data_IF_874684191022
#
_entry.id   IF_874684191022
#
_cell.length_a   1.000
_cell.length_b   1.000
_cell.length_c   1.000
_cell.angle_alpha   90.00
_cell.angle_beta   90.00
_cell.angle_gamma   90.00
#
_symmetry.space_group_name_H-M   'P 1'
#
loop_
_entity.id
_entity.type
_entity.pdbx_description
1 polymer ?
#
# COMPACT_ATOMS: atom_id res chain seq x y z
N UNK A 1 22.98 -6.72 -20.00
CA UNK A 1 23.63 -6.21 -18.66
C UNK A 1 24.76 -7.39 -18.52
N UNK A 2 25.92 -6.73 -18.01
CA UNK A 2 27.03 -7.37 -17.83
C UNK A 2 27.30 -7.56 -15.93
N UNK A 3 27.61 -8.25 -15.52
CA UNK A 3 27.85 -7.97 -14.07
C UNK A 3 28.68 -7.17 -12.92
N UNK A 4 29.12 -6.42 -13.76
CA UNK A 4 29.30 -4.79 -13.67
C UNK A 4 28.85 -4.16 -14.76
N UNK A 5 28.23 -3.02 -14.18
CA UNK A 5 26.97 -1.69 -15.06
C UNK A 5 28.63 -0.59 -15.64
N UNK A 6 28.09 -0.31 -17.06
CA UNK A 6 29.50 0.37 -17.33
C UNK A 6 28.62 2.08 -16.93
N UNK A 7 29.77 2.56 -16.94
CA UNK A 7 29.08 3.96 -16.74
C UNK A 7 28.13 4.84 -17.30
N UNK A 8 27.76 4.28 -18.53
CA UNK A 8 26.58 4.59 -19.43
C UNK A 8 24.85 4.12 -19.10
N UNK A 9 24.85 2.54 -18.46
CA UNK A 9 24.06 1.90 -17.64
C UNK A 9 23.78 2.57 -16.14
N UNK A 10 24.79 3.08 -15.50
CA UNK A 10 24.89 3.70 -14.22
C UNK A 10 24.02 4.88 -14.60
N UNK A 11 24.31 5.63 -15.31
CA UNK A 11 23.73 7.17 -15.52
C UNK A 11 22.26 6.93 -15.83
N UNK A 12 22.27 6.04 -16.60
CA UNK A 12 20.75 5.91 -17.32
C UNK A 12 19.82 5.27 -15.86
N UNK A 13 20.94 4.70 -15.16
CA UNK A 13 19.93 4.29 -13.79
C UNK A 13 19.63 4.95 -12.87
N UNK A 14 20.10 6.28 -13.04
CA UNK A 14 20.31 7.34 -11.99
C UNK A 14 19.14 8.04 -12.72
N UNK A 15 19.13 8.41 -13.68
CA UNK A 15 18.46 9.24 -14.49
C UNK A 15 17.09 8.95 -14.51
N UNK A 16 16.75 7.46 -14.39
CA UNK A 16 15.49 6.62 -14.40
C UNK A 16 14.98 6.65 -13.11
N UNK A 17 15.55 6.48 -12.27
CA UNK A 17 15.34 5.87 -10.95
C UNK A 17 14.63 7.44 -9.78
N UNK A 18 16.02 8.61 -10.30
CA UNK A 18 15.27 10.20 -9.62
C UNK A 18 14.18 11.06 -9.55
N UNK A 19 13.90 10.46 -10.93
CA UNK A 19 12.00 11.04 -11.16
C UNK A 19 11.36 10.49 -11.77
N UNK A 20 11.00 9.14 -11.10
CA UNK A 20 9.73 7.74 -11.42
C UNK A 20 8.89 8.43 -11.55
N UNK A 21 7.86 7.94 -12.62
CA UNK A 21 6.54 8.61 -13.50
C UNK A 21 6.09 7.33 -13.35
N UNK A 22 4.76 7.07 -13.28
CA UNK A 22 3.54 6.08 -13.30
C UNK A 22 2.38 6.44 -14.12
N UNK A 23 2.38 5.49 -15.04
CA UNK A 23 0.68 5.56 -16.01
C UNK A 23 0.01 4.45 -14.98
N UNK A 24 -1.38 5.07 -14.67
CA UNK A 24 -2.03 4.45 -13.51
C UNK A 24 -3.33 4.38 -14.03
N UNK A 25 -4.04 3.54 -13.60
CA UNK A 25 -5.56 3.08 -13.45
C UNK A 25 -6.04 2.88 -12.56
N UNK A 26 -6.45 3.47 -11.49
CA UNK A 26 -7.12 3.25 -10.37
C UNK A 26 -8.49 3.29 -10.11
N UNK A 27 -9.02 2.02 -8.74
CA UNK A 27 -10.36 2.58 -8.03
C UNK A 27 -9.91 2.80 -6.78
N UNK A 28 -10.31 4.08 -6.39
CA UNK A 28 -10.28 4.56 -5.10
C UNK A 28 -11.59 4.58 -4.29
N UNK A 29 -11.12 4.80 -2.92
CA UNK A 29 -12.44 4.90 -1.87
C UNK A 29 -11.50 5.76 -0.54
N UNK A 30 -12.37 6.33 -0.21
CA UNK A 30 -11.48 7.02 1.56
C UNK A 30 -12.50 5.86 2.39
N UNK A 31 -12.16 5.72 3.54
CA UNK A 31 -12.91 5.15 4.67
C UNK A 31 -12.78 6.30 5.77
N UNK A 32 -13.69 5.66 7.01
CA UNK A 32 -13.31 6.31 8.09
C UNK A 32 -13.41 5.24 9.10
N UNK A 33 -12.48 5.60 10.19
CA UNK A 33 -12.00 4.17 11.18
C UNK A 33 -11.97 5.32 12.66
N UNK A 34 -11.72 4.32 14.08
CA UNK A 34 -11.66 4.93 14.95
C UNK A 34 -10.42 5.25 15.19
N UNK A 35 -10.08 6.57 16.18
CA UNK A 35 -9.29 6.82 16.59
C UNK A 35 -8.43 6.03 17.51
N UNK A 36 -8.83 4.99 17.72
CA UNK A 36 -7.77 4.08 18.76
C UNK A 36 -7.32 3.28 17.64
N UNK A 37 -7.93 3.00 16.46
CA UNK A 37 -7.27 1.82 15.32
C UNK A 37 -5.94 3.10 15.08
N UNK A 38 -6.18 4.17 14.79
CA UNK A 38 -5.20 5.03 13.77
C UNK A 38 -3.71 4.95 14.90
N UNK A 39 -4.47 5.20 16.28
CA UNK A 39 -3.04 5.45 17.38
C UNK A 39 -2.07 4.12 17.52
N UNK A 40 -2.67 3.00 17.67
CA UNK A 40 -2.43 1.48 17.45
C UNK A 40 -1.42 1.42 15.99
N UNK A 41 -1.86 1.88 14.93
CA UNK A 41 -0.88 1.73 14.37
C UNK A 41 0.60 3.18 13.61
N UNK A 42 0.11 4.11 14.33
CA UNK A 42 0.81 5.33 13.95
C UNK A 42 2.41 5.16 14.13
N UNK A 43 3.31 4.66 13.69
CA UNK A 43 5.20 4.78 14.08
C UNK A 43 5.14 5.75 15.17
N UNK A 44 6.33 5.58 15.61
CA UNK A 44 6.80 6.76 16.30
C UNK A 44 7.42 7.99 15.70
N UNK A 45 7.08 9.02 16.39
CA UNK A 45 7.21 10.50 16.03
C UNK A 45 6.00 11.30 15.05
N UNK A 46 5.12 10.55 14.85
CA UNK A 46 3.77 10.75 14.06
C UNK A 46 2.68 10.86 14.56
N UNK A 47 1.88 12.06 14.13
CA UNK A 47 0.40 12.41 14.68
C UNK A 47 -0.38 12.00 13.64
N UNK A 48 -1.70 11.76 14.33
CA UNK A 48 -2.59 11.35 13.75
C UNK A 48 -2.89 12.21 12.73
N UNK A 49 -3.80 12.00 11.95
CA UNK A 49 -4.18 13.46 10.77
C UNK A 49 -5.55 14.02 11.46
N UNK A 50 -6.05 15.15 10.78
CA UNK A 50 -6.91 15.61 11.33
C UNK A 50 -8.83 14.88 11.62
N UNK A 51 -8.55 13.80 10.55
CA UNK A 51 -9.69 13.29 11.12
C UNK A 51 -9.11 11.28 10.95
N UNK A 52 -9.97 10.88 11.87
CA UNK A 52 -9.54 9.34 11.82
C UNK A 52 -9.52 8.59 10.37
N UNK A 53 -9.16 9.10 9.39
CA UNK A 53 -9.51 8.76 7.70
C UNK A 53 -8.68 7.66 7.27
N UNK A 54 -8.76 7.20 5.86
CA UNK A 54 -7.83 6.04 4.99
C UNK A 54 -8.50 6.03 3.96
N UNK A 55 -7.72 5.54 3.38
CA UNK A 55 -7.90 5.10 1.60
C UNK A 55 -7.24 4.10 1.32
N UNK A 56 -8.21 3.54 0.47
CA UNK A 56 -8.22 1.93 -0.71
C UNK A 56 -8.07 2.77 -1.70
N UNK A 57 -7.46 2.36 -2.40
CA UNK A 57 -6.62 2.03 -3.44
C UNK A 57 -5.79 0.91 -4.66
N UNK A 58 -6.60 0.60 -5.39
CA UNK A 58 -6.29 -0.72 -6.09
C UNK A 58 -7.06 -0.53 -7.76
N UNK A 59 -5.27 -0.59 -8.17
CA UNK A 59 -5.29 -0.83 -9.73
C UNK A 59 -4.14 -1.40 -10.06
N UNK A 60 -4.22 -0.97 -11.69
CA UNK A 60 -2.80 -1.02 -12.67
C UNK A 60 -2.09 0.00 -12.81
N UNK A 61 -0.42 -0.22 -12.69
CA UNK A 61 0.75 0.72 -13.09
C UNK A 61 1.32 0.38 -14.19
N UNK A 62 2.10 1.18 -14.60
CA UNK A 62 3.32 1.55 -15.66
C UNK A 62 4.00 2.27 -15.74
N UNK A 63 5.78 2.02 -15.38
CA UNK A 63 6.62 2.37 -15.23
C UNK A 63 7.69 2.33 -16.49
N UNK A 64 8.68 2.97 -16.14
CA UNK A 64 9.96 3.41 -17.34
C UNK A 64 10.93 2.64 -16.16
N UNK A 65 10.93 2.77 -14.50
CA UNK A 65 12.19 2.00 -13.83
C UNK A 65 11.45 0.71 -13.27
N UNK A 66 10.44 0.14 -13.10
CA UNK A 66 9.90 -1.01 -12.92
C UNK A 66 8.99 -2.03 -13.49
N UNK A 67 8.65 -1.36 -14.59
CA UNK A 67 7.62 -1.74 -15.66
C UNK A 67 6.22 -1.45 -15.08
N UNK A 68 5.10 -2.87 -15.98
CA UNK A 68 4.17 -3.06 -15.61
C UNK A 68 3.31 -3.88 -14.11
N UNK A 69 3.01 -3.46 -13.59
CA UNK A 69 2.31 -4.03 -12.18
C UNK A 69 1.09 -3.62 -11.59
N UNK A 70 0.40 -4.72 -10.96
CA UNK A 70 -0.96 -4.50 -10.58
C UNK A 70 -0.52 -4.48 -8.98
N UNK A 71 -1.41 -3.19 -7.85
CA UNK A 71 -1.04 -2.76 -6.77
C UNK A 71 -2.20 -2.71 -6.18
N UNK A 72 -2.78 -2.83 -5.01
CA UNK A 72 -3.37 -2.18 -3.71
C UNK A 72 -2.68 -1.80 -2.88
N UNK A 73 -3.24 -0.56 -2.38
CA UNK A 73 -2.63 0.72 -1.16
C UNK A 73 -3.50 0.49 -0.61
N UNK A 74 -3.09 0.49 1.24
CA UNK A 74 -4.02 1.13 2.32
C UNK A 74 -2.92 2.03 2.86
N UNK A 75 -3.56 3.20 3.00
CA UNK A 75 -3.05 4.08 3.49
C UNK A 75 -4.32 4.71 4.67
N UNK A 76 -3.41 5.79 5.59
CA UNK A 76 -3.96 6.79 6.52
C UNK A 76 -3.46 8.03 6.74
N UNK A 77 -4.65 8.85 7.17
CA UNK A 77 -4.30 10.22 7.17
C UNK A 77 -3.27 10.55 8.15
N UNK A 78 -2.10 11.11 8.08
CA UNK A 78 -0.76 11.28 9.75
C UNK A 78 -0.05 12.85 9.60
N UNK A 79 0.24 13.09 10.22
CA UNK A 79 1.42 14.14 9.90
C UNK A 79 2.32 13.71 10.82
N UNK A 80 3.35 14.48 9.92
CA UNK A 80 5.03 14.43 10.75
C UNK A 80 5.31 15.84 10.97
N UNK A 81 5.83 16.07 11.84
CA UNK A 81 6.28 17.31 12.42
C UNK A 81 5.20 18.89 11.93
N UNK A 82 3.83 17.82 12.33
CA UNK A 82 2.94 19.19 12.01
C UNK A 82 2.60 19.24 10.00
N UNK A 83 3.49 18.55 9.52
CA UNK A 83 2.66 18.34 8.14
C UNK A 83 1.86 17.36 7.87
N UNK A 84 1.03 17.74 7.18
CA UNK A 84 -0.13 16.43 6.71
C UNK A 84 0.44 15.47 5.58
N UNK A 85 -0.22 14.62 5.53
CA UNK A 85 0.23 13.71 4.48
C UNK A 85 -0.29 12.11 4.89
N UNK A 86 -0.18 11.43 4.23
CA UNK A 86 -0.29 9.81 4.24
C UNK A 86 0.69 9.07 4.76
N UNK A 87 0.46 7.50 5.60
CA UNK A 87 1.15 6.66 5.83
C UNK A 87 0.48 5.49 5.39
N UNK A 88 1.57 4.09 4.51
CA UNK A 88 1.16 2.75 3.84
C UNK A 88 1.13 1.97 5.03
N UNK A 89 0.05 1.53 5.42
CA UNK A 89 -0.22 0.47 6.02
C UNK A 89 -0.43 -0.95 5.65
N UNK A 90 -0.48 -1.35 3.97
CA UNK A 90 -0.58 -2.34 3.81
C UNK A 90 -0.16 -2.06 1.72
N UNK A 91 0.45 -2.55 1.31
CA UNK A 91 1.08 -2.52 -0.08
C UNK A 91 1.28 -3.82 -0.99
N UNK A 92 0.44 -4.21 -1.86
CA UNK A 92 0.53 -5.51 -2.47
C UNK A 92 0.69 -5.46 -3.84
N UNK A 93 2.32 -6.06 -4.56
CA UNK A 93 2.56 -5.55 -6.07
C UNK A 93 2.80 -6.84 -6.57
N UNK A 94 2.13 -6.95 -7.69
CA UNK A 94 2.73 -7.69 -8.56
C UNK A 94 4.10 -7.14 -9.39
N UNK A 95 5.25 -8.47 -9.19
CA UNK A 95 6.55 -8.05 -9.83
C UNK A 95 7.43 -8.04 -8.74
N UNK A 96 8.84 -8.82 -8.95
CA UNK A 96 9.90 -8.54 -8.14
C UNK A 96 10.39 -7.26 -8.19
N UNK A 97 10.30 -6.63 -9.37
CA UNK A 97 11.42 -5.39 -9.43
C UNK A 97 10.72 -3.76 -8.45
N UNK A 98 8.83 -4.00 -8.83
CA UNK A 98 8.77 -2.75 -8.04
C UNK A 98 8.56 -3.14 -6.46
N UNK A 99 8.43 -4.41 -6.13
CA UNK A 99 8.67 -4.47 -4.49
C UNK A 99 10.05 -4.76 -4.30
N UNK A 100 10.91 -5.24 -4.84
CA UNK A 100 12.06 -4.61 -4.16
C UNK A 100 12.54 -3.11 -4.39
N UNK A 101 12.25 -2.72 -5.30
CA UNK A 101 12.88 -1.14 -5.83
C UNK A 101 12.09 -0.59 -4.15
N UNK A 102 10.71 -0.16 -3.79
CA UNK A 102 9.93 0.01 -3.59
C UNK A 102 10.60 0.37 -1.70
N UNK A 103 11.10 -1.10 -1.95
CA UNK A 103 11.51 -1.49 -0.49
C UNK A 103 13.06 -0.63 -0.16
N UNK A 104 13.96 -1.21 -1.31
CA UNK A 104 15.04 -0.50 -0.95
C UNK A 104 15.18 0.92 -1.08
N UNK A 105 14.81 1.36 -1.59
CA UNK A 105 14.79 2.80 -1.98
C UNK A 105 13.96 3.98 -1.48
N UNK A 106 12.23 3.62 -1.35
CA UNK A 106 12.06 4.35 -0.07
C UNK A 106 11.64 3.64 0.85
N UNK A 107 11.69 2.60 1.02
CA UNK A 107 11.35 2.41 2.64
C UNK A 107 9.60 1.24 2.56
N UNK A 108 8.98 1.48 1.16
CA UNK A 108 7.60 0.98 1.59
C UNK A 108 7.32 -0.64 1.42
N UNK A 109 6.31 -0.64 2.40
CA UNK A 109 5.96 -1.79 3.30
C UNK A 109 5.37 -2.84 2.13
N UNK A 110 6.02 -3.15 0.72
CA UNK A 110 5.68 -3.61 -0.31
C UNK A 110 6.02 -5.60 -0.05
N UNK A 111 4.93 -6.15 -0.06
CA UNK A 111 4.60 -7.82 -0.32
C UNK A 111 4.09 -7.88 -1.35
N UNK A 112 4.53 -9.61 -2.01
CA UNK A 112 4.24 -9.86 -3.38
C UNK A 112 2.81 -10.38 -3.22
N UNK A 113 2.16 -10.18 -4.15
CA UNK A 113 0.56 -10.14 -4.50
C UNK A 113 0.42 -10.20 -5.84
N UNK A 114 -1.05 -10.43 -5.86
CA UNK A 114 -1.75 -10.62 -7.26
C UNK A 114 -2.65 -9.60 -6.93
N UNK A 115 -2.40 -8.69 -8.02
CA UNK A 115 -4.09 -7.72 -7.72
C UNK A 115 -4.60 -7.61 -9.45
N UNK A 116 -5.72 -7.70 -9.80
CA UNK A 116 -6.36 -7.70 -11.01
C UNK A 116 -7.48 -6.80 -11.40
N UNK A 117 -7.89 -6.20 -12.16
CA UNK A 117 -9.46 -5.08 -12.84
C UNK A 117 -9.76 -5.54 -13.68
N UNK A 118 -10.68 -5.91 -13.72
CA UNK A 118 -11.70 -5.96 -15.50
C UNK A 118 -12.96 -5.29 -15.38
N UNK A 119 -12.76 -4.90 -16.85
CA UNK A 119 -13.85 -3.69 -17.22
C UNK A 119 -14.63 -4.49 -18.49
N UNK A 120 -16.40 -4.28 -17.77
CA UNK A 120 -17.51 -4.03 -18.91
C UNK A 120 -18.37 -3.21 -18.66
N UNK A 121 -18.22 -1.99 -19.81
CA UNK A 121 -19.00 -0.86 -20.23
C UNK A 121 -18.70 0.14 -18.60
N UNK A 122 -19.73 0.59 -18.27
CA UNK A 122 -19.77 0.78 -16.52
C UNK A 122 -19.34 0.72 -15.11
N UNK A 123 -19.14 -0.50 -15.55
CA UNK A 123 -18.69 -1.73 -14.60
C UNK A 123 -17.59 -1.94 -14.36
N UNK A 124 -16.80 -2.00 -13.25
CA UNK A 124 -15.53 -2.36 -12.64
C UNK A 124 -15.69 -3.35 -11.48
N UNK A 125 -14.67 -4.33 -11.86
CA UNK A 125 -14.50 -5.10 -11.01
C UNK A 125 -13.10 -5.62 -10.79
N UNK A 126 -12.32 -5.34 -9.19
CA UNK A 126 -10.89 -5.82 -9.10
C UNK A 126 -10.97 -6.68 -7.62
N UNK A 127 -9.57 -7.00 -7.48
CA UNK A 127 -9.63 -7.31 -5.97
C UNK A 127 -7.65 -7.53 -5.74
N UNK A 128 -7.89 -7.71 -4.94
CA UNK A 128 -5.82 -7.81 -4.71
C UNK A 128 -5.98 -9.19 -3.57
N UNK A 129 -5.15 -10.55 -3.83
CA UNK A 129 -5.53 -11.49 -3.50
C UNK A 129 -3.99 -11.75 -2.97
N UNK A 130 -3.42 -12.25 -2.04
CA UNK A 130 -2.23 -13.17 -1.49
C UNK A 130 -2.50 -14.02 -0.57
N UNK A 131 -1.95 -15.44 -1.07
CA UNK A 131 -1.59 -16.75 -0.70
C UNK A 131 -3.10 -17.03 -0.35
N UNK A 132 -3.91 -17.16 -1.75
CA UNK A 132 -4.99 -17.86 -1.98
C UNK A 132 -6.34 -17.16 -1.26
N UNK A 133 -6.06 -16.00 -0.33
CA UNK A 133 -7.12 -14.85 -0.06
C UNK A 133 -7.61 -13.80 -0.51
N UNK A 134 -8.62 -13.31 -1.41
CA UNK A 134 -8.68 -12.28 -1.76
C UNK A 134 -9.11 -10.75 -0.41
N UNK A 135 -8.04 -10.47 -0.57
CA UNK A 135 -8.03 -9.84 1.08
C UNK A 135 -8.99 -8.20 0.50
N UNK A 136 -8.86 -7.53 -0.85
CA UNK A 136 -9.85 -6.49 -0.91
C UNK A 136 -10.37 -6.67 -2.45
N UNK A 137 -11.82 -6.82 -2.54
CA UNK A 137 -12.90 -6.81 -3.43
C UNK A 137 -13.59 -5.57 -3.91
N UNK A 138 -13.06 -4.86 -5.07
CA UNK A 138 -14.15 -3.77 -5.57
C UNK A 138 -14.85 -3.88 -6.58
N UNK A 139 -16.43 -3.77 -6.43
CA UNK A 139 -17.00 -4.06 -7.31
C UNK A 139 -18.12 -2.36 -7.44
N UNK A 140 -18.13 -1.41 -9.15
CA UNK A 140 -18.69 -0.85 -8.93
C UNK A 140 -18.99 0.13 -10.64
N UNK A 141 -19.98 0.12 -10.42
CA UNK A 141 -20.91 1.17 -11.75
C UNK A 141 -20.33 2.22 -11.47
N UNK A 142 -19.04 3.01 -12.63
CA UNK A 142 -19.11 4.25 -12.21
C UNK A 142 -19.53 5.35 -13.85
N UNK A 143 -20.39 6.52 -13.66
CA UNK A 143 -20.84 7.16 -14.17
C UNK A 143 -19.59 8.04 -15.80
N UNK A 144 -20.44 9.28 -15.79
CA UNK A 144 -20.04 9.54 -17.07
C UNK A 144 -18.31 9.89 -16.35
N UNK A 145 -17.70 10.47 -17.60
CA UNK A 145 -16.53 11.27 -17.18
C UNK A 145 -16.70 12.89 -16.94
N UNK A 146 -15.86 12.71 -16.12
CA UNK A 146 -15.76 14.13 -15.00
C UNK A 146 -14.56 14.95 -15.87
N UNK A 147 -14.48 16.25 -15.40
CA UNK A 147 -13.05 17.55 -16.02
C UNK A 147 -11.82 16.73 -15.01
N UNK A 148 -10.83 16.27 -16.06
CA UNK A 148 -9.29 16.38 -15.69
C UNK A 148 -9.05 17.02 -14.71
N UNK A 149 -7.77 16.60 -13.92
CA UNK A 149 -7.37 17.41 -12.86
C UNK A 149 -6.40 17.06 -12.29
N UNK A 150 -4.98 18.46 -11.47
CA UNK A 150 -4.14 17.96 -10.92
C UNK A 150 -4.35 17.87 -9.72
N UNK A 151 -3.92 16.81 -9.35
CA UNK A 151 -3.44 16.83 -7.66
C UNK A 151 -2.16 16.58 -6.63
N UNK A 152 -1.72 17.43 -5.78
CA UNK A 152 -0.69 17.25 -5.20
C UNK A 152 -1.00 16.67 -3.56
N UNK A 153 -0.27 15.82 -3.44
CA UNK A 153 -0.59 15.03 -2.33
C UNK A 153 1.18 14.48 -1.21
N UNK A 154 1.19 14.56 -0.42
CA UNK A 154 2.49 14.05 0.46
C UNK A 154 1.99 12.51 1.37
N UNK A 155 3.40 12.43 0.63
CA UNK A 155 3.22 10.69 1.35
C UNK A 155 4.79 10.55 2.21
N UNK A 156 4.39 9.75 3.05
CA UNK A 156 5.60 9.47 4.09
C UNK A 156 5.50 7.68 3.67
N UNK A 157 7.00 7.23 3.61
CA UNK A 157 7.72 6.20 3.76
C UNK A 157 8.72 6.18 4.52
N UNK A 158 8.95 4.79 5.39
CA UNK A 158 9.57 4.77 6.85
C UNK A 158 10.92 3.46 5.97
N UNK A 159 12.57 3.93 6.10
CA UNK A 159 13.07 3.18 5.15
C UNK A 159 13.91 2.42 6.51
N UNK A 160 13.49 1.25 6.58
CA UNK A 160 14.26 0.68 7.66
C UNK A 160 14.99 -0.99 7.24
N UNK A 161 16.12 -1.36 7.74
CA UNK A 161 15.91 -2.88 7.33
C UNK A 161 16.91 -3.41 9.11
N UNK A 162 16.52 -4.97 9.10
CA UNK A 162 16.45 -5.44 10.25
C UNK A 162 18.05 -5.74 10.11
N UNK A 163 18.47 -5.63 10.93
CA UNK A 163 20.44 -6.28 11.22
C UNK A 163 21.19 -7.36 10.95
N UNK A 164 21.76 -7.57 10.08
CA UNK A 164 22.33 -8.46 9.11
C UNK A 164 22.47 -9.82 10.43
N UNK A 165 23.32 -9.56 11.72
CA UNK A 165 22.83 -10.94 12.67
C UNK A 165 21.65 -11.01 13.17
N UNK A 166 20.31 -10.54 12.99
CA UNK A 166 18.89 -10.72 13.03
C UNK A 166 18.44 -10.13 14.49
N UNK A 167 19.16 -9.06 14.73
CA UNK A 167 18.74 -8.38 15.77
C UNK A 167 18.81 -7.11 16.33
N UNK A 168 17.44 -6.56 16.06
CA UNK A 168 17.33 -5.12 16.04
C UNK A 168 17.24 -4.59 14.57
N UNK A 169 17.44 -3.17 14.30
CA UNK A 169 17.67 -2.50 13.29
C UNK A 169 19.42 -2.23 12.63
N UNK A 170 19.55 -2.66 11.51
CA UNK A 170 20.65 -2.32 10.78
C UNK A 170 21.48 -0.46 11.19
N UNK A 171 20.48 0.26 10.93
CA UNK A 171 20.77 1.62 11.16
C UNK A 171 19.47 2.38 11.53
N UNK A 172 19.55 3.60 12.05
CA UNK A 172 18.46 4.66 12.60
C UNK A 172 17.40 4.38 11.36
N UNK A 173 15.97 4.50 11.47
CA UNK A 173 15.11 4.31 10.30
C UNK A 173 14.78 5.64 9.67
N UNK A 174 15.27 5.83 8.52
CA UNK A 174 14.36 7.48 7.78
C UNK A 174 13.23 7.81 7.44
N UNK A 175 12.64 8.95 7.27
CA UNK A 175 11.89 9.01 7.26
C UNK A 175 11.91 9.96 5.63
N UNK A 176 11.07 9.24 4.75
CA UNK A 176 11.31 10.08 3.30
C UNK A 176 9.91 10.99 3.24
N UNK A 177 9.91 12.33 2.87
CA UNK A 177 9.35 12.69 2.52
C UNK A 177 8.97 12.84 1.29
N UNK A 178 7.57 12.22 0.31
CA UNK A 178 7.50 12.26 -0.69
C UNK A 178 6.52 12.77 -1.63
N UNK A 179 6.35 14.30 -2.34
CA UNK A 179 5.59 14.70 -3.34
C UNK A 179 4.82 13.38 -4.26
N UNK A 180 4.11 13.45 -4.26
CA UNK A 180 3.15 12.94 -5.71
C UNK A 180 2.05 13.72 -6.27
N UNK A 181 2.40 13.73 -7.25
CA UNK A 181 1.89 14.40 -8.49
C UNK A 181 0.60 14.14 -9.48
N UNK A 182 -0.53 13.82 -8.92
CA UNK A 182 -1.17 12.72 -9.67
C UNK A 182 -1.89 13.56 -10.71
N UNK A 183 -1.89 13.38 -12.15
CA UNK A 183 -2.69 13.89 -13.67
C UNK A 183 -3.81 12.88 -13.90
N UNK A 184 -5.47 13.48 -13.14
CA UNK A 184 -5.88 12.26 -13.43
C UNK A 184 -6.97 12.63 -14.81
N UNK A 185 -6.33 12.25 -16.06
CA UNK A 185 -7.05 12.55 -17.38
C UNK A 185 -8.01 11.93 -17.62
N UNK A 186 -8.62 10.77 -16.85
CA UNK A 186 -10.07 10.49 -17.00
C UNK A 186 -10.38 10.15 -15.72
N UNK A 187 -11.76 10.39 -14.98
CA UNK A 187 -11.83 9.90 -13.76
C UNK A 187 -13.76 10.26 -13.83
N UNK A 188 -14.10 9.31 -12.90
CA UNK A 188 -15.51 8.77 -12.93
C UNK A 188 -15.76 8.89 -11.09
N UNK A 189 -17.06 9.10 -10.47
CA UNK A 189 -17.61 8.25 -9.89
C UNK A 189 -18.54 7.87 -9.74
N UNK A 190 -18.30 6.33 -8.87
CA UNK A 190 -19.07 5.19 -8.79
C UNK A 190 -19.35 5.00 -7.54
N UNK A 191 -20.33 3.90 -7.33
CA UNK A 191 -21.25 2.89 -6.46
C UNK A 191 -21.15 1.86 -7.00
N UNK A 192 -20.93 1.09 -5.65
CA UNK A 192 -20.42 -0.15 -5.17
C UNK A 192 -20.18 -0.90 -4.03
N UNK A 193 -19.72 -2.00 -4.02
CA UNK A 193 -19.35 -2.60 -2.99
C UNK A 193 -18.00 -3.02 -2.75
N UNK A 194 -17.85 -2.81 -1.20
CA UNK A 194 -16.06 -3.28 -0.95
C UNK A 194 -16.10 -4.65 0.11
N UNK A 195 -15.32 -5.16 -0.78
CA UNK A 195 -15.36 -6.73 1.19
C UNK A 195 -13.76 -6.33 1.33
N UNK A 196 -13.77 -6.56 2.61
CA UNK A 196 -12.28 -6.64 2.95
C UNK A 196 -12.46 -7.90 3.83
N UNK A 197 -11.31 -8.52 3.42
CA UNK A 197 -10.60 -9.55 4.47
C UNK A 197 -9.13 -9.60 5.17
N UNK A 198 -8.55 -10.34 6.30
CA UNK A 198 -7.43 -10.63 6.60
C UNK A 198 -7.03 -11.62 6.97
N UNK A 199 -5.34 -12.39 6.85
CA UNK A 199 -5.46 -12.91 7.44
C UNK A 199 -3.99 -12.58 8.12
N UNK A 200 -3.59 -13.78 8.94
CA UNK A 200 -2.11 -13.17 10.00
C UNK A 200 -1.38 -12.70 9.49
N UNK A 201 -0.96 -12.59 7.94
CA UNK A 201 0.24 -12.03 7.33
C UNK A 201 -0.38 -10.83 6.97
N UNK A 202 -1.40 -10.52 6.90
CA UNK A 202 -2.38 -9.14 6.13
C UNK A 202 -3.95 -9.09 6.69
N UNK A 203 -3.30 -8.44 8.01
CA UNK A 203 -4.37 -8.14 8.84
C UNK A 203 -5.23 -7.15 8.81
N UNK A 204 -5.81 -7.09 7.49
CA UNK A 204 -6.84 -5.80 6.96
C UNK A 204 -8.30 -5.98 8.09
N UNK A 205 -8.60 -6.94 8.09
CA UNK A 205 -9.79 -7.22 9.03
C UNK A 205 -9.96 -6.63 10.34
N UNK A 206 -8.11 -6.21 10.57
CA UNK A 206 -8.47 -5.85 12.03
C UNK A 206 -8.45 -4.10 11.67
N UNK A 207 -8.79 -3.24 11.02
CA UNK A 207 -9.03 -1.88 10.60
C UNK A 207 -10.56 -2.54 10.99
N UNK A 208 -11.03 -1.05 11.94
CA UNK A 208 -12.93 -0.99 12.14
C UNK A 208 -12.72 0.09 11.24
N UNK A 209 -13.28 -0.53 10.10
CA UNK A 209 -13.93 0.88 9.25
C UNK A 209 -15.47 0.80 9.36
N UNK A 210 -15.72 2.10 9.90
CA UNK A 210 -17.17 2.55 10.19
C UNK A 210 -17.87 2.98 8.83
N UNK A 211 -17.29 3.94 8.11
CA UNK A 211 -18.25 4.09 6.65
C UNK A 211 -16.96 4.39 5.56
N UNK A 212 -17.69 3.93 4.47
CA UNK A 212 -17.13 4.54 2.90
C UNK A 212 -17.14 5.46 1.91
N UNK A 213 -16.41 6.50 1.35
CA UNK A 213 -17.05 7.09 0.42
C UNK A 213 -17.86 6.53 -0.93
N UNK A 214 -18.24 7.35 -1.68
CA UNK A 214 -18.01 7.37 -3.41
C UNK A 214 -16.78 6.59 -3.61
N UNK A 215 -16.71 5.76 -4.94
CA UNK A 215 -15.40 4.91 -5.08
C UNK A 215 -15.35 6.12 -6.70
N UNK A 216 -14.04 6.07 -6.43
CA UNK A 216 -13.77 7.00 -7.98
C UNK A 216 -12.34 6.02 -8.33
N UNK A 217 -12.91 5.94 -10.04
CA UNK A 217 -11.95 5.58 -10.65
C UNK A 217 -11.26 6.96 -11.14
N UNK A 218 -10.05 6.30 -10.97
CA UNK A 218 -9.11 7.78 -11.87
C UNK A 218 -8.36 6.78 -13.35
N UNK A 219 -8.02 7.02 -14.19
CA UNK A 219 -6.70 6.86 -15.34
C UNK A 219 -5.53 8.34 -15.53
N UNK A 220 -4.64 8.27 -15.56
CA UNK A 220 -3.64 9.11 -16.08
C UNK A 220 -2.45 8.65 -15.24
N UNK A 221 -1.37 9.83 -14.92
CA UNK A 221 0.12 9.69 -14.59
C UNK A 221 0.40 10.04 -13.11
N UNK A 222 0.94 9.36 -12.75
CA UNK A 222 1.27 9.96 -10.95
C UNK A 222 2.97 10.38 -10.82
N UNK A 223 3.69 11.54 -10.66
CA UNK A 223 5.20 11.80 -10.51
C UNK A 223 5.64 11.50 -9.07
N UNK A 224 6.26 11.10 -8.60
CA UNK A 224 6.54 10.61 -7.16
C UNK A 224 8.33 11.17 -7.27
N UNK A 225 8.28 12.12 -6.31
CA UNK A 225 9.57 12.84 -5.91
C UNK A 225 10.25 12.87 -4.47
N UNK A 226 11.17 12.03 -3.95
CA UNK A 226 11.64 12.26 -2.42
C UNK A 226 12.12 13.79 -2.46
N UNK A 227 11.90 14.57 -1.54
CA UNK A 227 11.88 15.95 -1.77
C UNK A 227 13.06 16.28 -0.22
N UNK A 228 12.58 15.21 0.34
CA UNK A 228 13.48 15.66 2.01
C UNK A 228 13.67 13.98 2.52
N UNK A 229 14.28 13.95 3.27
CA UNK A 229 15.12 12.60 4.19
C UNK A 229 15.15 13.03 5.70
N UNK A 230 14.61 12.54 6.76
CA UNK A 230 15.01 12.88 8.22
C UNK A 230 15.26 11.70 9.12
N UNK A 231 16.28 11.78 9.66
CA UNK A 231 16.32 10.40 10.76
C UNK A 231 15.29 10.61 11.63
N UNK A 232 14.51 9.44 11.73
CA UNK A 232 13.03 8.98 12.51
C UNK A 232 13.52 9.76 14.25
N UNK A 233 14.83 9.34 14.51
CA UNK A 233 14.96 9.56 15.90
C UNK A 233 14.74 8.47 17.02
N UNK A 234 13.92 7.36 16.46
CA UNK A 234 13.72 6.53 17.53
C UNK A 234 14.21 4.86 17.81
N UNK A 235 15.49 5.15 16.66
CA UNK A 235 15.84 3.54 16.80
C UNK A 235 15.17 2.42 16.90
N UNK A 236 15.21 1.62 18.30
CA UNK A 236 14.50 -0.36 17.74
C UNK A 236 13.63 0.52 18.32
N UNK A 237 12.65 1.25 19.04
CA UNK A 237 10.72 1.27 19.09
C UNK A 237 10.67 1.47 17.78
N UNK A 238 11.02 1.63 16.94
CA UNK A 238 10.35 1.02 15.05
C UNK A 238 10.18 0.14 14.64
N UNK A 239 10.97 -0.66 15.40
CA UNK A 239 11.07 -2.34 15.03
C UNK A 239 9.82 -3.17 14.64
N UNK A 240 8.43 -2.75 15.75
CA UNK A 240 7.52 -3.29 15.68
C UNK A 240 6.83 -3.49 14.64
N UNK A 241 6.98 -2.19 14.53
CA UNK A 241 6.04 -1.33 13.07
C UNK A 241 6.84 -1.62 11.23
N UNK A 242 7.96 -2.25 11.20
CA UNK A 242 8.76 -2.45 10.36
C UNK A 242 8.71 -3.92 10.54
N UNK A 243 8.20 -4.74 11.06
CA UNK A 243 8.09 -6.29 11.70
C UNK A 243 6.79 -6.61 10.65
N UNK A 244 6.00 -6.05 11.36
CA UNK A 244 4.45 -5.92 11.26
C UNK A 244 3.73 -5.64 9.91
N UNK A 245 4.13 -4.85 9.49
CA UNK A 245 4.03 -4.54 7.59
C UNK A 245 4.88 -5.08 6.57
N UNK A 246 6.60 -5.03 6.83
CA UNK A 246 6.83 -5.69 5.93
C UNK A 246 7.29 -7.18 5.58
N UNK A 247 6.78 -7.82 6.78
CA UNK A 247 7.59 -9.59 6.96
C UNK A 247 6.50 -10.04 7.34
N UNK A 248 6.06 -11.47 6.99
CA UNK A 248 5.16 -12.39 7.37
C UNK A 248 5.80 -13.09 8.95
N UNK A 249 4.74 -13.44 9.51
CA UNK A 249 5.00 -14.07 11.23
C UNK A 249 5.97 -15.37 10.54
N UNK A 250 7.27 -15.32 11.05
CA UNK A 250 8.31 -16.41 10.69
C UNK A 250 7.53 -17.65 11.32
N UNK A 251 6.86 -17.49 12.03
CA UNK A 251 6.63 -18.66 13.62
C UNK A 251 5.41 -19.56 12.18
N UNK A 252 4.95 -18.80 11.55
CA UNK A 252 3.72 -19.61 11.21
C UNK A 252 3.83 -20.14 9.66
N UNK A 253 5.34 -20.24 9.17
CA UNK A 253 5.89 -21.44 7.72
C UNK A 253 5.56 -22.67 8.43
N UNK A 254 5.01 -23.20 7.31
CA UNK A 254 4.89 -24.91 7.33
C UNK A 254 6.18 -25.18 7.07
N UNK A 255 6.30 -25.91 7.74
CA UNK A 255 8.43 -26.75 7.78
C UNK A 255 8.38 -28.15 7.94
N UNK A 256 8.77 -28.90 7.11
CA UNK A 256 8.65 -30.33 7.44
C UNK A 256 8.89 -30.99 9.13
N UNK A 257 8.10 -32.12 9.18
CA UNK A 257 7.62 -32.35 10.52
C UNK A 257 8.96 -32.57 11.22
N UNK A 258 10.08 -33.01 10.77
CA UNK A 258 11.47 -32.75 11.26
C UNK A 258 11.98 -31.84 12.12
N UNK A 259 11.45 -30.78 11.56
CA UNK A 259 11.81 -29.41 12.55
C UNK A 259 10.97 -28.96 13.58
N UNK A 260 9.66 -29.35 13.31
CA UNK A 260 8.59 -29.97 14.76
C UNK A 260 8.67 -30.82 15.80
N UNK A 261 9.42 -32.06 15.14
CA UNK A 261 9.14 -33.18 15.53
C UNK A 261 7.76 -33.83 15.69
N UNK A 262 7.21 -33.67 14.60
CA UNK A 262 5.55 -33.99 14.83
C UNK A 262 4.88 -33.20 16.33
N UNK A 263 5.44 -32.50 16.46
CA UNK A 263 4.80 -31.44 17.82
C UNK A 263 3.63 -29.79 16.78
N UNK A 264 2.98 -30.42 15.81
CA UNK A 264 2.38 -29.20 15.47
C UNK A 264 1.35 -28.49 16.70
N UNK A 265 1.88 -27.31 16.86
CA UNK A 265 0.99 -26.93 17.89
C UNK A 265 -0.04 -25.93 17.49
N UNK A 266 -0.43 -26.24 15.96
CA UNK A 266 -1.30 -24.90 15.28
C UNK A 266 -2.72 -25.40 15.95
N UNK A 267 -3.37 -24.07 16.65
CA UNK A 267 -4.70 -23.83 16.82
C UNK A 267 -5.02 -23.83 15.53
N UNK A 268 -6.58 -24.55 14.60
CA UNK A 268 -6.98 -24.12 13.21
C UNK A 268 -7.91 -23.43 13.57
N UNK A 269 -7.10 -22.05 12.94
CA UNK A 269 -8.27 -20.76 13.55
C UNK A 269 -7.79 -19.93 12.27
N UNK A 270 -8.32 -20.77 10.72
CA UNK A 270 -9.01 -20.29 9.36
C UNK A 270 -10.36 -19.72 9.56
N UNK A 271 -10.51 -18.81 10.32
CA UNK A 271 -11.67 -18.55 9.98
C UNK A 271 -11.68 -17.02 9.43
N UNK A 272 -11.22 -16.77 8.32
CA UNK A 272 -10.75 -15.66 7.45
C UNK A 272 -11.94 -14.60 7.95
N UNK A 273 -11.87 -13.78 8.84
CA UNK A 273 -12.72 -12.65 8.93
C UNK A 273 -13.22 -11.57 7.68
N UNK A 274 -13.90 -11.35 7.44
CA UNK A 274 -15.07 -10.53 6.51
C UNK A 274 -15.68 -9.74 6.79
N UNK A 275 -15.29 -8.26 6.36
CA UNK A 275 -16.19 -6.97 6.27
C UNK A 275 -16.73 -6.51 4.91
N UNK A 276 -18.16 -6.34 4.56
CA UNK A 276 -19.00 -6.34 3.49
C UNK A 276 -19.26 -4.65 3.55
N UNK A 277 -19.08 -3.86 2.89
CA UNK A 277 -19.61 -2.62 3.08
C UNK A 277 -20.16 -2.15 1.29
N UNK A 278 -21.13 -1.13 2.12
CA UNK A 278 -21.55 -0.55 0.40
C UNK A 278 -20.96 0.98 0.35
N UNK A 279 -21.11 1.63 -0.59
CA UNK A 279 -20.92 2.63 -1.05
C UNK A 279 -22.08 3.31 -0.74
N UNK A 280 -22.59 4.65 -0.54
CA UNK A 280 -23.93 5.29 -0.52
C UNK A 280 -24.53 5.37 -2.38
N UNK A 281 -25.42 4.97 -2.49
CA UNK A 281 -26.20 5.45 -3.45
C UNK A 281 -26.80 6.58 -4.02
N UNK A 282 -26.53 7.71 -4.72
CA UNK A 282 -28.06 8.63 -4.52
C UNK A 282 -28.94 7.87 -5.84
N UNK A 283 -30.16 8.16 -5.38
CA UNK A 283 -31.08 7.52 -5.82
C UNK A 283 -31.49 8.77 -6.86
N UNK A 284 -30.81 8.51 -8.16
CA UNK A 284 -31.27 8.94 -9.38
C UNK A 284 -32.22 9.06 -9.55
N UNK A 285 -33.24 9.97 -9.68
CA UNK A 285 -34.20 9.86 -10.01
C UNK A 285 -33.95 10.82 -11.64
#
# INVERSE_FOLDING_TARGET
>A
MSFVATPDEVRAWEELSSKPSFSQELITLDFTTTPEFIQSVLPPGFEPGDEPKGHISLGTFESRLCGEFDCVMVSIDVKFRGRRGTHMLELLISGDTPVTWGREVWGEVKKTGICRIWRSGNYRYAYAERNGVRLIELQGEFGDDLPARTRENTAYEIKAYPHSMGKGLQWEPKVNVLTVVEHDTRRSVGHGRLVVRGTASDPMHSIPILTVSEMEYVSGRADYTVIEEHDLGCGAAYLPYMIGRHYDDLRQFKVGSEWTRMKDMEEETETNPVQRLTAPSKNWK
#
